data_IF_764032266083
#
_entry.id   IF_764032266083
#
_cell.length_a   1.000
_cell.length_b   1.000
_cell.length_c   1.000
_cell.angle_alpha   90.00
_cell.angle_beta   90.00
_cell.angle_gamma   90.00
#
_symmetry.space_group_name_H-M   'P 1'
#
loop_
_entity.id
_entity.type
_entity.pdbx_description
1 polymer ?
#
# COMPACT_ATOMS: atom_id res chain seq x y z
N UNK A 1 -20.45 18.76 2.21
CA UNK A 1 -19.17 17.52 2.84
C UNK A 1 -18.95 16.67 1.76
N UNK A 2 -17.72 17.17 0.79
CA UNK A 2 -17.58 16.38 0.05
C UNK A 2 -16.06 16.45 -0.23
N UNK A 3 -15.59 16.26 0.37
CA UNK A 3 -13.42 16.08 0.28
C UNK A 3 -13.28 14.75 1.24
N UNK A 4 -14.21 13.72 1.76
CA UNK A 4 -14.04 12.97 2.27
C UNK A 4 -13.86 11.55 1.58
N UNK A 5 -12.95 10.87 1.38
CA UNK A 5 -11.86 9.36 0.77
C UNK A 5 -13.32 8.57 1.25
N UNK A 6 -13.87 7.46 -0.08
CA UNK A 6 -14.89 7.00 -0.51
C UNK A 6 -14.80 5.75 0.92
N UNK A 7 -13.43 5.24 1.06
CA UNK A 7 -12.91 4.28 2.25
C UNK A 7 -13.57 4.94 3.46
N UNK A 8 -13.26 6.01 3.72
CA UNK A 8 -13.34 6.49 5.06
C UNK A 8 -14.54 6.59 5.49
N UNK A 9 -15.49 6.86 4.62
CA UNK A 9 -16.96 6.53 4.57
C UNK A 9 -17.35 5.50 4.81
N UNK A 10 -16.99 4.56 4.26
CA UNK A 10 -17.46 3.38 4.70
C UNK A 10 -17.18 2.74 5.70
N UNK A 11 -16.02 3.24 6.30
CA UNK A 11 -15.69 2.48 7.72
C UNK A 11 -16.06 3.33 8.52
N UNK A 12 -16.61 4.82 8.30
CA UNK A 12 -18.00 5.52 9.45
C UNK A 12 -19.10 4.89 9.06
N UNK A 13 -19.72 4.30 8.39
CA UNK A 13 -21.20 3.90 8.13
C UNK A 13 -20.92 2.56 9.03
N UNK A 14 -19.81 1.89 9.13
CA UNK A 14 -19.85 0.52 9.73
C UNK A 14 -19.32 0.87 11.78
N UNK A 15 -18.51 1.68 11.56
CA UNK A 15 -18.19 2.05 13.15
C UNK A 15 -18.47 3.31 13.73
N UNK A 16 -18.20 3.87 14.94
CA UNK A 16 -17.68 5.39 15.28
C UNK A 16 -16.52 5.95 14.75
N UNK A 17 -16.33 7.17 14.53
CA UNK A 17 -15.37 7.91 13.56
C UNK A 17 -14.12 7.89 14.36
N UNK A 18 -13.87 7.26 15.28
CA UNK A 18 -12.77 7.54 16.14
C UNK A 18 -11.88 6.03 15.78
N UNK A 19 -12.68 5.45 15.57
CA UNK A 19 -12.75 3.65 15.44
C UNK A 19 -11.83 3.64 13.74
N UNK A 20 -12.98 4.10 13.08
CA UNK A 20 -12.55 4.38 11.32
C UNK A 20 -11.12 5.04 11.12
N UNK A 21 -10.99 6.08 12.07
CA UNK A 21 -9.70 6.85 11.87
C UNK A 21 -8.77 6.09 11.79
N UNK A 22 -8.49 5.24 12.86
CA UNK A 22 -7.66 4.24 13.27
C UNK A 22 -7.86 3.09 12.58
N UNK A 23 -8.70 2.80 11.94
CA UNK A 23 -9.17 1.67 10.88
C UNK A 23 -8.00 1.94 9.37
N UNK A 24 -8.72 3.54 8.53
CA UNK A 24 -7.99 3.97 8.05
C UNK A 24 -6.29 3.73 7.54
N UNK A 25 -6.06 4.45 9.16
CA UNK A 25 -4.33 4.36 9.08
C UNK A 25 -3.72 3.05 9.10
N UNK A 26 -4.61 1.57 9.40
CA UNK A 26 -3.66 0.65 9.90
C UNK A 26 -3.58 0.34 8.52
N UNK A 27 -5.07 0.29 7.86
CA UNK A 27 -5.27 0.18 6.34
C UNK A 27 -4.07 0.77 5.47
N UNK A 28 -3.81 2.15 5.68
CA UNK A 28 -2.84 2.58 4.23
C UNK A 28 -1.43 2.35 4.75
N UNK A 29 -1.13 2.22 6.28
CA UNK A 29 0.20 1.14 6.50
C UNK A 29 0.26 0.13 5.99
N UNK A 30 -0.37 -1.18 6.30
CA UNK A 30 -0.83 -2.51 5.39
C UNK A 30 -0.38 -1.90 3.90
N UNK A 31 -1.61 -1.34 3.55
CA UNK A 31 -0.96 -1.36 1.54
C UNK A 31 0.11 -0.59 1.65
N UNK A 32 0.55 0.54 2.13
CA UNK A 32 2.09 0.99 2.24
C UNK A 32 3.37 -0.06 2.19
N UNK A 33 2.87 -1.08 2.76
CA UNK A 33 4.03 -1.81 3.26
C UNK A 33 3.63 -3.03 1.84
N UNK A 34 2.94 -3.19 1.29
CA UNK A 34 2.81 -4.27 0.44
C UNK A 34 2.97 -3.90 -0.73
N UNK A 35 2.90 -2.55 -1.12
CA UNK A 35 3.20 -1.97 -2.22
C UNK A 35 4.93 -1.62 -1.85
N UNK A 36 5.04 -1.07 -1.33
CA UNK A 36 6.75 -0.93 -0.69
C UNK A 36 7.34 -2.48 -1.39
N UNK A 37 7.20 -3.75 -0.58
CA UNK A 37 7.12 -5.33 -0.72
C UNK A 37 7.18 -5.50 -2.00
N UNK A 38 6.50 -4.97 -2.49
CA UNK A 38 5.97 -5.05 -4.44
C UNK A 38 7.08 -4.78 -5.15
N UNK A 39 6.93 -3.28 -5.15
CA UNK A 39 7.51 -2.28 -6.18
C UNK A 39 8.91 -2.07 -5.76
N UNK A 40 10.02 -2.64 -4.65
CA UNK A 40 11.14 -2.92 -4.38
C UNK A 40 11.36 -3.98 -4.55
N UNK A 41 11.58 -4.86 -5.78
CA UNK A 41 11.83 -6.38 -6.23
C UNK A 41 13.31 -6.89 -5.42
N UNK A 42 13.91 -6.15 -4.60
CA UNK A 42 15.59 -6.17 -4.29
C UNK A 42 15.48 -6.84 -2.90
N UNK A 43 16.39 -7.95 -2.73
CA UNK A 43 16.53 -8.43 -1.43
C UNK A 43 17.34 -7.88 -1.29
N UNK A 44 16.87 -6.97 0.03
CA UNK A 44 17.47 -5.51 1.22
C UNK A 44 17.95 -6.39 2.24
N UNK A 45 19.27 -6.16 2.31
CA UNK A 45 19.68 -6.74 3.73
C UNK A 45 18.82 -6.46 4.78
N UNK A 46 18.41 -7.08 5.81
CA UNK A 46 17.53 -7.13 6.79
C UNK A 46 17.70 -5.99 7.86
N UNK A 47 19.39 -5.31 7.85
CA UNK A 47 19.39 -3.93 8.48
C UNK A 47 18.85 -2.73 7.72
N UNK A 48 18.85 -2.96 6.26
CA UNK A 48 18.43 -1.68 5.51
C UNK A 48 17.18 -1.74 5.54
N UNK A 49 16.41 -2.48 5.61
CA UNK A 49 14.62 -2.74 5.70
C UNK A 49 14.45 -2.51 7.05
N UNK A 50 15.24 -2.01 8.21
CA UNK A 50 14.51 -1.62 9.23
C UNK A 50 14.49 0.41 9.09
N UNK A 51 15.56 0.51 8.74
CA UNK A 51 15.16 1.88 8.32
C UNK A 51 14.55 2.41 7.36
N UNK A 52 14.41 1.64 5.97
CA UNK A 52 13.23 1.65 5.44
C UNK A 52 11.51 1.17 6.33
N UNK A 53 11.95 0.63 6.88
CA UNK A 53 10.09 0.27 7.54
C UNK A 53 9.95 1.68 8.32
N UNK A 54 11.07 2.30 9.57
CA UNK A 54 10.66 3.59 9.94
C UNK A 54 10.68 4.45 9.11
N UNK A 55 10.93 4.64 8.34
CA UNK A 55 10.99 6.06 7.57
C UNK A 55 9.19 5.57 6.74
N UNK A 56 8.81 4.20 6.45
CA UNK A 56 7.82 4.32 6.00
C UNK A 56 6.99 4.12 6.80
N UNK A 57 6.81 3.83 8.25
CA UNK A 57 5.92 4.28 9.00
C UNK A 57 5.84 5.87 9.47
N UNK A 58 6.62 6.54 9.46
CA UNK A 58 6.60 8.59 9.33
C UNK A 58 6.22 8.54 8.27
N UNK A 59 6.27 7.96 7.53
CA UNK A 59 5.88 8.85 5.46
C UNK A 59 4.26 8.75 5.98
N UNK A 60 4.02 7.52 6.35
CA UNK A 60 2.21 6.73 6.66
C UNK A 60 1.49 8.00 7.59
N UNK A 61 2.13 8.79 8.74
CA UNK A 61 1.60 9.72 9.55
C UNK A 61 0.74 11.07 8.56
N UNK A 62 2.03 11.41 7.49
CA UNK A 62 2.03 12.43 6.45
C UNK A 62 0.43 11.82 5.10
N UNK A 63 0.96 10.39 5.36
CA UNK A 63 -0.55 9.99 4.26
C UNK A 63 -2.03 9.76 5.03
N UNK A 64 -1.91 9.46 6.01
CA UNK A 64 -2.82 9.69 7.23
C UNK A 64 -3.79 11.46 7.12
N UNK A 65 -2.58 12.47 7.31
CA UNK A 65 -3.09 13.99 6.80
C UNK A 65 -3.81 13.88 5.88
N UNK A 66 -3.09 13.32 4.55
CA UNK A 66 -3.72 13.64 3.15
C UNK A 66 -4.40 12.65 3.19
N UNK A 67 -4.66 11.53 3.36
CA UNK A 67 -5.87 10.60 3.30
C UNK A 67 -7.08 11.46 3.67
N UNK A 68 -7.37 12.43 4.66
CA UNK A 68 -8.60 13.10 4.40
C UNK A 68 -8.99 14.19 3.59
N UNK A 69 -8.49 14.62 2.70
CA UNK A 69 -8.89 15.24 1.24
C UNK A 69 -8.51 14.64 0.45
N UNK A 70 -7.88 13.63 0.13
CA UNK A 70 -7.18 12.75 -1.20
C UNK A 70 -7.68 11.29 -0.92
N UNK A 71 -8.05 10.85 -2.00
CA UNK A 71 -8.24 9.24 -1.81
C UNK A 71 -7.01 8.43 -1.97
N UNK A 72 -6.30 8.16 -1.03
CA UNK A 72 -4.74 8.13 -0.79
C UNK A 72 -4.45 7.05 -0.87
N UNK A 73 -5.96 5.69 -0.05
CA UNK A 73 -5.65 4.36 0.28
C UNK A 73 -6.61 3.86 -1.43
N UNK A 74 -7.02 4.24 -1.82
CA UNK A 74 -7.89 3.81 -3.02
C UNK A 74 -6.55 3.72 -4.62
N UNK A 75 -5.56 4.94 -4.50
CA UNK A 75 -4.26 4.84 -5.27
C UNK A 75 -3.24 4.04 -4.78
N UNK A 76 -3.40 3.98 -3.42
CA UNK A 76 -2.38 2.66 -3.31
C UNK A 76 -2.48 1.22 -3.08
N UNK A 77 -4.00 0.99 -3.23
CA UNK A 77 -4.74 -0.29 -3.73
C UNK A 77 -4.65 -0.27 -4.93
N UNK A 78 -4.90 0.44 -5.97
CA UNK A 78 -4.67 0.62 -7.76
C UNK A 78 -3.16 0.38 -7.98
N UNK A 79 -2.40 1.05 -7.12
CA UNK A 79 -0.91 1.27 -7.23
C UNK A 79 -0.68 -0.37 -6.71
N UNK A 80 -0.48 -1.26 -5.58
CA UNK A 80 -0.55 -2.70 -5.69
C UNK A 80 -0.96 -3.61 -6.63
N UNK A 81 -2.28 -3.22 -7.27
CA UNK A 81 -2.88 -4.34 -8.02
C UNK A 81 -2.31 -4.02 -8.90
N UNK A 82 -1.98 -3.21 -9.53
CA UNK A 82 -1.52 -3.23 -11.25
C UNK A 82 0.70 -3.59 -10.68
N UNK A 83 1.16 -3.41 -9.81
CA UNK A 83 1.99 -4.01 -9.42
C UNK A 83 2.07 -5.30 -9.02
N UNK A 84 1.14 -6.02 -8.30
CA UNK A 84 1.07 -7.71 -8.44
C UNK A 84 0.59 -8.21 -9.91
N UNK A 85 -0.22 -7.61 -11.10
CA UNK A 85 -0.20 -8.10 -12.10
C UNK A 85 0.97 -7.69 -12.94
N UNK A 86 2.02 -7.29 -12.68
CA UNK A 86 3.33 -6.58 -13.71
C UNK A 86 4.01 -8.20 -12.71
N UNK A 87 4.37 -8.46 -11.77
CA UNK A 87 4.78 -9.00 -11.04
C UNK A 87 4.62 -10.83 -11.78
N UNK A 88 3.09 -11.01 -12.15
CA UNK A 88 3.23 -12.37 -12.08
C UNK A 88 3.43 -12.42 -13.23
N UNK A 89 3.43 -11.39 -14.69
CA UNK A 89 3.81 -11.32 -15.91
C UNK A 89 4.91 -11.50 -15.87
N UNK A 90 5.76 -10.87 -15.35
CA UNK A 90 7.62 -10.58 -15.26
C UNK A 90 8.13 -12.56 -15.00
N UNK A 91 7.06 -12.90 -14.11
CA UNK A 91 7.80 -14.35 -13.64
C UNK A 91 7.42 -15.03 -14.35
N UNK A 92 6.14 -15.61 -15.38
CA UNK A 92 6.01 -16.11 -16.45
C UNK A 92 6.70 -16.30 -17.24
N UNK A 93 6.92 -14.69 -17.84
CA UNK A 93 7.82 -14.44 -18.98
C UNK A 93 9.62 -14.74 -18.76
N UNK A 94 9.77 -15.28 -17.26
CA UNK A 94 11.38 -15.72 -16.93
C UNK A 94 11.42 -17.27 -16.81
N UNK A 95 9.97 -17.78 -16.75
CA UNK A 95 9.91 -19.73 -16.57
C UNK A 95 9.93 -20.11 -18.26
N UNK A 96 8.96 -19.34 -19.19
CA UNK A 96 9.09 -19.92 -20.74
C UNK A 96 10.65 -19.72 -21.33
N UNK A 97 11.25 -18.76 -20.96
CA UNK A 97 12.68 -18.38 -21.46
C UNK A 97 13.81 -19.53 -20.78
N UNK A 98 13.13 -19.75 -19.65
CA UNK A 98 14.11 -21.26 -18.93
C UNK A 98 13.85 -23.05 -19.47
N UNK A 99 12.67 -23.17 -20.01
CA UNK A 99 11.87 -24.37 -20.78
C UNK A 99 12.44 -24.68 -22.39
N UNK A 100 13.15 -23.38 -22.82
CA UNK A 100 13.20 -23.45 -24.38
C UNK A 100 14.96 -23.50 -24.97
N UNK A 101 15.44 -24.16 -23.92
CA UNK A 101 16.88 -24.33 -23.96
C UNK A 101 17.16 -25.82 -23.22
#
# INVERSE_FOLDING_TARGET
>A
MEGFSPTLRFFMQLTDVKTAVWLQFIYIVILAVVVYKLGYAKKLPLLKNVVIYTCLVIGCLVLLILSYALPVAEALAVSALILIIYKIRLHQSKKQQSEAK
#
